data_IF_293858073032
#
_entry.id   IF_293858073032
#
_cell.length_a   1.000
_cell.length_b   1.000
_cell.length_c   1.000
_cell.angle_alpha   90.00
_cell.angle_beta   90.00
_cell.angle_gamma   90.00
#
_symmetry.space_group_name_H-M   'P 1'
#
loop_
_entity.id
_entity.type
_entity.pdbx_description
1 polymer ?
#
# COMPACT_ATOMS: atom_id res chain seq x y z
N UNK A 1 7.78 -16.76 -9.23
CA UNK A 1 8.67 -15.13 -8.62
C UNK A 1 8.31 -14.87 -7.18
N UNK A 2 9.04 -14.88 -6.46
CA UNK A 2 8.25 -13.65 -5.11
C UNK A 2 8.80 -12.51 -5.24
N UNK A 3 7.51 -11.33 -4.74
CA UNK A 3 8.08 -10.10 -4.52
C UNK A 3 8.03 -10.35 -3.20
N UNK A 4 8.25 -9.06 -2.69
CA UNK A 4 8.06 -8.54 -1.32
C UNK A 4 8.50 -6.83 -0.87
N UNK A 5 7.81 -6.33 -0.05
CA UNK A 5 7.83 -5.00 0.39
C UNK A 5 7.65 -5.00 2.04
N UNK A 6 8.18 -4.14 2.59
CA UNK A 6 8.09 -3.78 4.16
C UNK A 6 8.20 -2.44 4.31
N UNK A 7 7.37 -1.83 4.90
CA UNK A 7 7.84 -0.55 5.32
C UNK A 7 7.63 0.19 6.78
N UNK A 8 8.42 0.96 7.71
CA UNK A 8 7.72 1.28 8.69
C UNK A 8 7.92 2.34 9.14
N UNK A 9 6.87 3.08 10.06
CA UNK A 9 6.80 4.31 9.64
C UNK A 9 6.34 4.81 11.72
N UNK A 10 6.55 5.83 12.27
CA UNK A 10 6.75 6.27 13.80
C UNK A 10 4.91 6.56 13.73
N UNK A 11 4.28 6.36 14.20
CA UNK A 11 2.96 6.38 14.79
C UNK A 11 2.90 8.21 14.83
N UNK A 12 3.25 8.67 15.63
CA UNK A 12 3.52 10.10 15.36
C UNK A 12 3.79 10.72 14.51
N UNK A 13 4.00 10.44 13.57
CA UNK A 13 4.05 10.95 12.48
C UNK A 13 2.99 10.97 11.75
N UNK A 14 2.24 10.21 11.69
CA UNK A 14 0.91 10.26 11.24
C UNK A 14 -0.78 11.10 12.10
N UNK A 15 -0.08 11.22 13.37
CA UNK A 15 -0.76 11.84 14.07
C UNK A 15 -0.56 13.40 14.13
N UNK A 16 0.91 13.80 13.50
CA UNK A 16 1.03 15.56 13.07
C UNK A 16 0.58 15.50 12.23
N UNK A 17 0.75 14.48 10.99
CA UNK A 17 0.24 15.00 9.80
C UNK A 17 -1.56 15.16 9.53
N UNK A 18 -2.39 14.11 10.61
CA UNK A 18 -3.62 14.21 10.35
C UNK A 18 -3.87 15.34 11.35
N UNK A 19 -3.04 15.89 12.66
CA UNK A 19 -3.26 17.20 13.42
C UNK A 19 -3.12 18.60 12.36
N UNK A 20 -2.34 18.61 11.23
CA UNK A 20 -1.91 19.65 10.33
C UNK A 20 -2.93 19.78 9.04
N UNK A 21 -3.47 18.69 8.43
CA UNK A 21 -3.74 18.75 7.10
C UNK A 21 -5.34 18.27 7.20
N UNK A 22 -5.55 17.41 8.48
CA UNK A 22 -7.03 16.94 8.84
C UNK A 22 -7.29 16.14 7.47
N UNK A 23 -8.59 16.40 6.95
CA UNK A 23 -9.94 16.01 5.98
C UNK A 23 -8.50 15.72 4.55
N UNK A 24 -8.12 16.85 4.43
CA UNK A 24 -6.86 17.02 2.96
C UNK A 24 -5.98 15.48 3.30
N UNK A 25 -5.47 15.83 4.62
CA UNK A 25 -3.58 13.98 4.51
C UNK A 25 -5.29 13.05 4.13
N UNK A 26 -6.09 12.96 5.14
CA UNK A 26 -7.07 11.58 5.30
C UNK A 26 -7.63 10.86 3.98
N UNK A 27 -8.05 11.81 3.21
CA UNK A 27 -8.73 11.57 2.22
C UNK A 27 -7.62 11.54 0.99
N UNK A 28 -6.71 12.03 0.95
CA UNK A 28 -5.73 12.08 -0.27
C UNK A 28 -5.14 10.07 0.17
N UNK A 29 -4.70 9.97 1.18
CA UNK A 29 -4.26 8.41 1.60
C UNK A 29 -4.94 7.84 1.58
N UNK A 30 -6.10 7.58 2.57
CA UNK A 30 -7.30 6.54 3.18
C UNK A 30 -8.45 6.65 2.00
N UNK A 31 -9.05 5.30 1.73
CA UNK A 31 -10.04 5.74 0.99
C UNK A 31 -11.32 5.42 2.03
N UNK A 32 -12.62 5.68 1.43
CA UNK A 32 -13.34 5.78 2.02
C UNK A 32 -14.05 4.72 3.13
N UNK A 33 -13.48 3.42 2.51
CA UNK A 33 -13.92 2.41 3.56
C UNK A 33 -13.08 1.91 4.41
N UNK A 34 -11.84 2.63 4.14
CA UNK A 34 -10.47 2.26 5.36
C UNK A 34 -11.39 3.89 6.22
N UNK A 35 -11.37 5.01 5.67
CA UNK A 35 -11.79 5.84 6.43
C UNK A 35 -13.24 5.63 8.05
N UNK A 36 -13.95 4.96 7.18
CA UNK A 36 -15.19 4.66 7.40
C UNK A 36 -14.92 3.49 9.14
N UNK A 37 -14.04 2.84 8.87
CA UNK A 37 -13.71 2.09 9.78
C UNK A 37 -12.37 2.73 11.16
N UNK A 38 -11.41 3.39 10.00
CA UNK A 38 -9.87 3.05 11.00
C UNK A 38 -9.80 4.36 11.68
N UNK A 39 -10.51 5.87 11.09
CA UNK A 39 -10.45 6.98 10.77
C UNK A 39 -9.67 8.04 12.23
N UNK A 40 -10.43 7.12 13.76
CA UNK A 40 -9.86 7.65 14.95
C UNK A 40 -9.08 6.79 15.19
N UNK A 41 -8.15 5.52 14.66
CA UNK A 41 -7.52 4.91 15.57
C UNK A 41 -6.06 5.30 14.65
N UNK A 42 -5.14 5.91 15.01
CA UNK A 42 -3.89 6.48 14.42
C UNK A 42 -3.14 4.88 14.52
N UNK A 43 -2.69 4.49 15.05
CA UNK A 43 -2.35 2.95 14.67
C UNK A 43 -2.42 2.31 13.93
N UNK A 44 -3.82 2.28 13.72
CA UNK A 44 -4.55 1.42 12.36
C UNK A 44 -4.17 2.26 11.08
N UNK A 45 -4.40 3.78 11.02
CA UNK A 45 -4.36 4.19 10.11
C UNK A 45 -2.59 4.75 10.02
N UNK A 46 -1.77 4.64 10.83
CA UNK A 46 -0.29 4.66 10.14
C UNK A 46 0.30 2.95 10.07
N UNK A 47 -0.91 1.48 9.87
CA UNK A 47 -0.13 0.49 9.99
C UNK A 47 -0.44 0.38 8.35
N UNK A 48 -1.60 0.59 8.04
CA UNK A 48 -2.21 1.22 6.83
C UNK A 48 -1.27 1.93 5.78
N UNK A 49 -1.01 3.40 6.64
CA UNK A 49 0.20 3.79 5.45
C UNK A 49 1.49 2.59 5.63
N UNK A 50 1.93 2.42 6.27
CA UNK A 50 2.98 1.19 5.85
C UNK A 50 3.09 0.65 4.97
N UNK A 51 1.50 -0.23 4.97
CA UNK A 51 0.78 -1.33 3.72
C UNK A 51 0.91 -0.98 2.40
N UNK A 52 0.48 0.55 2.38
CA UNK A 52 0.31 0.97 0.87
C UNK A 52 2.14 1.55 0.72
N UNK A 53 3.13 1.97 1.80
CA UNK A 53 4.55 2.26 0.98
C UNK A 53 4.99 0.60 0.96
N UNK A 54 4.54 -0.14 1.63
CA UNK A 54 5.17 -1.71 1.37
C UNK A 54 4.82 -2.60 0.08
N UNK A 55 3.48 -2.20 -0.32
CA UNK A 55 2.80 -1.99 -1.35
C UNK A 55 3.60 -1.52 -3.01
N UNK A 56 3.89 -0.81 -2.73
CA UNK A 56 4.33 0.33 -3.71
C UNK A 56 5.85 -0.25 -3.92
N UNK A 57 6.64 -0.28 -3.04
CA UNK A 57 8.37 -1.10 -2.93
C UNK A 57 7.86 -2.11 -4.13
N UNK A 58 6.98 -2.85 -3.49
CA UNK A 58 6.61 -4.34 -3.93
C UNK A 58 6.53 -4.70 -5.60
N UNK A 59 5.73 -3.48 -5.75
CA UNK A 59 5.27 -3.24 -7.39
C UNK A 59 6.34 -2.10 -8.56
N UNK A 60 7.48 -1.79 -7.40
CA UNK A 60 8.08 -1.04 -7.91
C UNK A 60 8.05 0.22 -8.19
N UNK A 61 7.09 0.94 -7.88
CA UNK A 61 6.44 2.47 -8.13
C UNK A 61 6.37 3.33 -7.05
N UNK A 62 5.87 4.78 -7.44
CA UNK A 62 6.21 5.59 -6.72
C UNK A 62 4.50 5.67 -5.92
N UNK A 63 4.56 6.46 -4.97
CA UNK A 63 3.11 6.87 -4.81
C UNK A 63 3.08 8.69 -5.04
N UNK A 64 2.10 8.86 -5.17
CA UNK A 64 1.92 10.77 -5.30
C UNK A 64 1.63 11.04 -4.27
N UNK A 65 2.49 12.33 -4.01
CA UNK A 65 2.73 13.22 -3.05
C UNK A 65 1.39 13.76 -2.88
N UNK A 66 1.37 14.98 -1.57
CA UNK A 66 0.31 15.48 -1.59
C UNK A 66 0.26 17.10 -2.15
N UNK A 67 1.34 17.11 -2.80
CA UNK A 67 1.85 18.31 -3.42
C UNK A 67 1.00 18.26 -5.05
N UNK A 68 0.33 19.26 -6.04
CA UNK A 68 -0.19 19.29 -7.33
C UNK A 68 1.23 18.42 -8.39
N UNK A 69 2.25 19.01 -7.60
CA UNK A 69 3.92 18.25 -8.73
C UNK A 69 4.42 17.21 -8.89
N UNK A 70 4.11 16.23 -8.12
CA UNK A 70 4.45 15.12 -7.87
C UNK A 70 3.32 13.97 -8.86
N UNK A 71 3.86 14.68 -10.33
CA UNK A 71 3.29 13.89 -12.00
C UNK A 71 4.64 12.54 -12.12
N UNK A 72 5.84 11.93 -11.20
CA UNK A 72 6.35 10.96 -11.38
C UNK A 72 5.46 9.65 -12.69
N UNK A 73 6.56 9.91 -13.63
CA UNK A 73 5.68 8.24 -14.43
C UNK A 73 5.78 7.43 -13.60
N UNK A 74 4.60 6.88 -13.78
CA UNK A 74 4.07 5.20 -12.71
C UNK A 74 3.98 5.31 -11.94
N UNK A 75 3.96 6.92 -11.03
CA UNK A 75 3.45 6.90 -9.46
C UNK A 75 1.80 6.41 -9.29
N UNK A 76 1.44 5.62 -8.35
CA UNK A 76 -0.09 5.23 -8.27
C UNK A 76 -0.15 6.09 -7.20
N UNK A 77 -1.29 6.55 -6.98
CA UNK A 77 -2.25 7.09 -5.43
C UNK A 77 -2.80 6.39 -4.87
N UNK A 78 -2.27 6.98 -3.16
CA UNK A 78 -2.52 5.90 -2.33
C UNK A 78 -4.00 5.25 -2.11
N UNK A 79 -4.90 5.73 -2.65
CA UNK A 79 -6.65 5.47 -2.70
C UNK A 79 -6.42 4.35 -3.72
N UNK A 80 -5.31 4.10 -4.50
CA UNK A 80 -5.00 2.45 -5.45
C UNK A 80 -4.94 1.38 -4.56
N UNK A 81 -4.73 1.31 -3.33
CA UNK A 81 -4.21 0.45 -2.46
C UNK A 81 -4.68 0.39 -1.20
N UNK A 82 -6.09 -0.22 -1.46
CA UNK A 82 -6.67 -0.26 -0.22
C UNK A 82 -6.47 -1.85 0.99
N UNK A 83 -6.17 -1.10 1.99
CA UNK A 83 -6.49 -2.50 3.02
C UNK A 83 -7.27 -2.16 4.16
N UNK A 84 -8.37 -3.06 4.13
CA UNK A 84 -9.72 -3.15 5.09
C UNK A 84 -9.25 -4.48 5.70
N UNK A 85 -10.25 -5.19 6.80
CA UNK A 85 -10.52 -6.36 7.35
C UNK A 85 -11.24 -7.43 6.22
N UNK A 86 -11.27 -8.28 6.51
CA UNK A 86 -12.32 -9.53 6.27
C UNK A 86 -13.61 -9.27 7.29
N UNK A 87 -13.73 -10.73 6.98
CA UNK A 87 -15.15 -11.21 8.12
C UNK A 87 -14.60 -11.20 9.59
N UNK A 88 -13.21 -11.66 9.70
CA UNK A 88 -12.89 -11.78 10.77
C UNK A 88 -11.24 -11.19 11.50
N UNK A 89 -11.24 -9.94 10.61
CA UNK A 89 -10.77 -8.48 11.01
C UNK A 89 -9.04 -8.98 10.47
N UNK A 90 -9.08 -10.21 9.51
CA UNK A 90 -7.62 -10.21 8.60
C UNK A 90 -7.33 -8.84 8.04
N UNK A 91 -6.41 -8.03 7.83
CA UNK A 91 -5.77 -7.32 6.77
C UNK A 91 -6.05 -7.99 5.40
N UNK A 92 -7.15 -7.10 4.22
CA UNK A 92 -6.47 -7.89 2.87
C UNK A 92 -6.53 -6.65 2.37
N UNK A 93 -5.53 -6.69 0.89
CA UNK A 93 -5.25 -5.86 -0.13
C UNK A 93 -5.77 -5.93 -1.10
N UNK A 94 -6.18 -5.41 -1.57
CA UNK A 94 -6.89 -5.01 -2.63
C UNK A 94 -6.55 -3.36 -3.65
N UNK A 95 -5.78 -4.07 -4.48
CA UNK A 95 -5.54 -2.99 -5.67
C UNK A 95 -6.15 -2.63 -6.79
N UNK A 96 -6.09 -1.08 -6.72
CA UNK A 96 -7.13 -0.71 -7.68
C UNK A 96 -6.40 0.39 -9.10
N UNK A 97 -7.41 0.83 -10.11
CA UNK A 97 -6.45 1.74 -10.91
C UNK A 97 -5.21 1.46 -11.99
N UNK A 98 -4.32 1.92 -11.56
CA UNK A 98 -2.79 2.10 -11.95
C UNK A 98 -2.08 0.87 -11.14
N UNK A 99 -2.78 0.29 -9.91
CA UNK A 99 -1.44 -0.42 -8.86
C UNK A 99 -2.48 -1.61 -9.47
N UNK A 100 -3.33 -1.47 -9.85
CA UNK A 100 -3.97 -3.28 -10.48
C UNK A 100 -3.29 -3.24 -11.93
N UNK A 101 -2.79 -2.65 -12.68
CA UNK A 101 -2.92 -2.75 -13.88
C UNK A 101 -1.00 -2.85 -13.66
N UNK A 102 -0.15 -2.25 -12.89
CA UNK A 102 0.97 -2.67 -12.57
C UNK A 102 0.96 -4.07 -12.05
N UNK A 103 0.56 -4.89 -11.25
CA UNK A 103 0.39 -6.15 -10.54
C UNK A 103 -0.09 -6.80 -11.87
N UNK A 104 -0.86 -6.61 -12.54
CA UNK A 104 -0.93 -7.17 -13.89
C UNK A 104 0.13 -7.91 -14.96
N UNK A 105 1.10 -6.16 -14.59
CA UNK A 105 1.99 -6.71 -15.99
C UNK A 105 3.32 -6.92 -15.28
N UNK A 106 3.15 -6.89 -13.98
CA UNK A 106 4.60 -8.05 -13.39
C UNK A 106 4.02 -9.72 -12.93
N UNK A 107 2.52 -10.11 -13.72
CA UNK A 107 1.77 -10.99 -13.28
C UNK A 107 1.54 -11.50 -12.05
N UNK A 108 1.35 -10.75 -11.47
CA UNK A 108 1.12 -11.11 -9.87
C UNK A 108 -0.39 -12.12 -9.97
N UNK A 109 0.01 -13.12 -9.15
CA UNK A 109 -1.52 -13.62 -9.13
C UNK A 109 -1.88 -14.23 -7.24
N UNK A 110 -0.77 -13.54 -6.33
CA UNK A 110 -1.23 -13.62 -5.49
C UNK A 110 -0.66 -12.57 -4.66
N UNK A 111 -1.06 -12.20 -3.33
CA UNK A 111 -0.67 -11.17 -2.82
C UNK A 111 -1.19 -11.66 -1.24
N UNK A 112 -0.43 -11.28 -0.06
CA UNK A 112 -0.60 -11.58 1.18
C UNK A 112 0.07 -10.47 1.40
N UNK A 113 -0.56 -10.42 2.95
CA UNK A 113 -0.08 -8.63 3.41
C UNK A 113 -0.42 -9.07 5.21
N UNK A 114 0.62 -8.40 5.96
CA UNK A 114 0.83 -9.06 7.33
C UNK A 114 0.90 -7.04 7.90
N UNK A 115 0.05 -6.92 9.23
CA UNK A 115 0.56 -5.77 9.76
C UNK A 115 1.06 -5.81 11.11
N UNK A 116 1.57 -5.12 12.21
CA UNK A 116 1.72 -5.15 13.40
C UNK A 116 2.10 -3.80 13.89
N UNK A 117 2.05 -3.81 14.72
CA UNK A 117 2.65 -2.23 15.32
C UNK A 117 3.39 -2.71 17.29
N UNK A 118 3.56 -1.35 17.47
CA UNK A 118 3.67 -1.36 18.33
C UNK A 118 3.35 0.21 19.31
N UNK A 119 3.58 0.34 20.43
CA UNK A 119 2.94 2.10 20.83
C UNK A 119 3.73 3.55 20.00
N UNK A 120 4.80 3.05 19.36
CA UNK A 120 5.57 4.29 18.75
C UNK A 120 5.61 3.73 17.14
N UNK A 121 5.70 2.67 16.90
CA UNK A 121 6.02 2.01 15.25
C UNK A 121 4.70 1.47 14.56
N UNK A 122 4.62 1.14 13.33
CA UNK A 122 3.78 0.65 12.90
C UNK A 122 4.42 -0.05 11.86
N UNK A 123 4.70 -1.17 11.34
CA UNK A 123 5.05 -1.95 10.18
C UNK A 123 4.09 -3.27 9.29
N UNK A 124 4.52 -2.87 8.30
CA UNK A 124 3.88 -4.23 7.08
C UNK A 124 4.30 -4.45 6.23
N UNK A 125 4.24 -6.08 5.96
CA UNK A 125 4.98 -6.18 5.23
C UNK A 125 4.00 -7.05 4.02
N UNK A 126 4.70 -7.10 2.48
CA UNK A 126 3.45 -7.52 1.53
C UNK A 126 4.60 -8.73 1.07
N UNK A 127 4.01 -9.76 0.55
CA UNK A 127 4.57 -10.76 -0.21
C UNK A 127 3.18 -10.97 -1.34
N UNK A 128 4.29 -11.39 -2.49
CA UNK A 128 3.15 -11.49 -3.66
C UNK A 128 3.98 -12.64 -4.66
N UNK A 129 2.98 -13.25 -5.33
CA UNK A 129 3.94 -14.56 -6.17
C UNK A 129 3.36 -13.94 -7.60
N UNK A 130 4.40 -14.20 -8.12
CA UNK A 130 4.50 -13.77 -9.81
C UNK A 130 4.06 -15.45 -10.41
N UNK A 131 3.46 -15.20 -11.79
CA UNK A 131 3.72 -16.26 -12.70
C UNK A 131 5.23 -16.47 -12.78
N UNK A 132 5.49 -17.67 -13.17
CA UNK A 132 6.43 -18.72 -13.63
C UNK A 132 6.42 -17.66 -14.96
N UNK A 133 7.90 -17.48 -15.67
CA UNK A 133 8.13 -16.73 -17.03
C UNK A 133 7.81 -18.11 -17.84
N UNK A 134 7.01 -18.16 -18.73
CA UNK A 134 6.74 -18.45 -20.24
C UNK A 134 7.85 -18.93 -20.83
N UNK A 135 8.05 -20.45 -20.83
CA UNK A 135 9.79 -20.63 -21.70
C UNK A 135 10.15 -19.64 -23.63
N UNK A 136 8.97 -19.37 -23.62
CA UNK A 136 8.94 -18.47 -24.99
C UNK A 136 9.44 -16.98 -24.56
N UNK A 137 9.64 -16.20 -23.59
CA UNK A 137 9.95 -15.17 -23.07
C UNK A 137 11.75 -14.74 -22.83
N UNK A 138 12.31 -16.31 -23.36
CA UNK A 138 14.15 -15.97 -23.14
C UNK A 138 14.30 -15.34 -24.49
N UNK A 139 15.43 -14.80 -24.81
CA UNK A 139 15.67 -14.20 -25.49
C UNK A 139 16.69 -15.48 -26.55
N UNK A 140 16.66 -15.64 -27.61
CA UNK A 140 17.98 -16.36 -28.17
C UNK A 140 19.55 -15.99 -27.48
N UNK A 141 20.14 -17.14 -27.29
CA UNK A 141 21.21 -16.74 -26.45
C UNK A 141 22.83 -16.16 -27.52
#
# INVERSE_FOLDING_TARGET
MLYTGIDLIEIARIERAVARWRERFLRHIYTPAELAIYRDRMPSLAARWAAKEAAAKLLGVGLRGLGAADRSAGAVAWVEIEVVGDAHGRPTLTLHGRAADRARALGLVELSLSLSHTREHAIACVVAIGAAPTPESRPPE
#
